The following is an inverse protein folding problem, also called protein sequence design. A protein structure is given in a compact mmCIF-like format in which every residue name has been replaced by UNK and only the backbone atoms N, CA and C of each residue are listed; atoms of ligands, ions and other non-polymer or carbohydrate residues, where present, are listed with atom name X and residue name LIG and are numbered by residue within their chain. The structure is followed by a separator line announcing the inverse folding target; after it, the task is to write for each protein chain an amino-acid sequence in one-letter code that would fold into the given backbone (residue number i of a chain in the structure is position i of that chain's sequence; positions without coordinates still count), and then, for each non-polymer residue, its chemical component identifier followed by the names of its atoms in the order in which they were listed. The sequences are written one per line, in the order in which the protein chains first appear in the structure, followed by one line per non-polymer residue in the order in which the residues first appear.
data_IF_982212057106
#
_entry.id   IF_982212057106
#
_cell.length_a   1.000
_cell.length_b   1.000
_cell.length_c   1.000
_cell.angle_alpha   90.00
_cell.angle_beta   90.00
_cell.angle_gamma   90.00
#
_symmetry.space_group_name_H-M   'P 1'
#
loop_
_entity.id
_entity.type
_entity.pdbx_description
1 polymer ?
#
# COMPACT_ATOMS: atom_id res chain seq x y z
N UNK A 1 47.34 -76.61 27.65
CA UNK A 1 46.44 -75.98 28.60
C UNK A 1 45.46 -74.85 27.64
N UNK A 2 45.22 -75.30 27.44
CA UNK A 2 43.01 -74.69 28.64
C UNK A 2 43.20 -73.43 29.22
N UNK A 3 42.67 -72.52 28.72
CA UNK A 3 41.57 -71.89 29.47
C UNK A 3 40.71 -71.59 28.66
N UNK A 4 39.44 -71.28 27.98
CA UNK A 4 38.38 -70.99 27.75
C UNK A 4 37.92 -69.62 28.56
N UNK A 5 37.31 -68.56 28.61
CA UNK A 5 36.22 -67.97 29.34
C UNK A 5 35.54 -66.30 28.35
N UNK A 6 34.44 -66.58 28.14
CA UNK A 6 33.54 -65.39 27.58
C UNK A 6 33.40 -64.20 28.68
N UNK A 7 32.91 -62.81 28.23
CA UNK A 7 32.00 -62.37 28.54
C UNK A 7 31.55 -61.39 27.56
N UNK A 8 29.53 -61.79 27.21
CA UNK A 8 28.71 -60.72 26.71
C UNK A 8 28.77 -59.22 27.32
N UNK A 9 28.76 -58.43 26.07
CA UNK A 9 28.65 -57.19 26.07
C UNK A 9 27.38 -56.43 25.45
N UNK A 10 26.29 -56.38 26.07
CA UNK A 10 24.82 -55.82 25.35
C UNK A 10 25.18 -54.22 25.24
N UNK A 11 25.13 -53.90 23.88
CA UNK A 11 25.48 -52.71 23.93
C UNK A 11 23.75 -51.88 23.05
N UNK A 12 23.25 -51.11 24.06
CA UNK A 12 21.91 -50.68 23.31
C UNK A 12 21.97 -49.37 22.88
N UNK A 13 21.86 -49.24 21.43
CA UNK A 13 21.57 -48.06 20.91
C UNK A 13 20.64 -47.31 20.82
N UNK A 14 19.80 -46.36 21.49
CA UNK A 14 18.63 -45.86 21.55
C UNK A 14 19.40 -44.64 20.18
N UNK A 15 18.73 -44.40 19.11
CA UNK A 15 18.96 -43.28 18.53
C UNK A 15 17.60 -42.24 18.53
N UNK A 16 17.96 -41.60 19.50
CA UNK A 16 17.18 -40.09 19.68
C UNK A 16 17.10 -39.46 17.57
N UNK A 17 16.01 -39.36 17.08
CA UNK A 17 16.06 -38.74 16.35
C UNK A 17 15.53 -37.33 16.62
N UNK A 18 16.26 -36.53 16.97
CA UNK A 18 15.31 -35.23 16.99
C UNK A 18 15.20 -34.48 15.60
N UNK A 19 13.67 -34.56 15.31
CA UNK A 19 13.45 -33.38 14.34
C UNK A 19 13.52 -32.15 14.84
N UNK A 20 15.00 -31.70 14.30
CA UNK A 20 14.07 -30.21 13.38
C UNK A 20 13.52 -29.59 12.78
N UNK A 21 11.80 -29.54 13.46
CA UNK A 21 11.51 -28.45 12.88
C UNK A 21 11.94 -27.31 12.65
N UNK A 22 12.60 -26.67 11.10
CA UNK A 22 12.53 -25.57 10.84
C UNK A 22 11.40 -24.86 10.68
N UNK A 23 11.11 -23.82 11.65
CA UNK A 23 9.42 -23.35 11.68
C UNK A 23 9.80 -22.50 10.34
N UNK A 24 9.10 -22.65 8.80
CA UNK A 24 9.25 -21.52 8.05
C UNK A 24 8.80 -20.14 8.54
N UNK A 25 9.33 -19.14 9.16
CA UNK A 25 8.80 -18.01 9.16
C UNK A 25 8.80 -17.34 8.05
N UNK A 26 7.47 -16.97 7.70
CA UNK A 26 6.67 -16.33 6.62
C UNK A 26 7.09 -14.96 6.81
N UNK A 27 7.46 -14.50 5.39
CA UNK A 27 8.08 -13.17 5.59
C UNK A 27 7.42 -12.31 6.48
N UNK A 28 7.66 -11.84 6.91
CA UNK A 28 7.42 -10.64 7.85
C UNK A 28 7.08 -9.07 6.54
N UNK A 29 5.74 -9.09 6.31
CA UNK A 29 5.09 -8.20 5.53
C UNK A 29 5.51 -6.64 6.17
N UNK A 30 6.15 -5.95 6.13
CA UNK A 30 6.16 -4.83 6.20
C UNK A 30 5.41 -3.83 6.01
N UNK A 31 4.41 -4.00 6.75
CA UNK A 31 3.20 -2.80 6.61
C UNK A 31 3.58 -1.40 5.98
N UNK A 32 3.09 -0.95 5.14
CA UNK A 32 3.55 0.35 4.34
C UNK A 32 4.20 1.60 5.44
N UNK A 33 5.43 1.82 5.89
CA UNK A 33 5.67 2.76 6.44
C UNK A 33 5.36 4.19 6.00
N UNK A 34 4.26 4.30 5.51
CA UNK A 34 3.81 5.26 4.65
C UNK A 34 2.87 5.85 4.56
N UNK A 35 1.83 6.78 5.48
CA UNK A 35 0.52 7.28 5.64
C UNK A 35 0.88 8.84 4.34
N UNK A 36 -0.34 9.24 4.49
CA UNK A 36 -1.24 10.18 3.47
C UNK A 36 -0.61 11.49 3.88
N UNK A 37 -0.57 11.27 5.47
CA UNK A 37 0.10 12.85 6.61
C UNK A 37 1.57 13.14 6.15
N UNK A 38 2.59 11.95 6.13
CA UNK A 38 3.72 11.84 5.65
C UNK A 38 4.16 12.59 4.48
N UNK A 39 3.14 12.01 3.61
CA UNK A 39 3.69 12.33 2.07
C UNK A 39 2.91 13.83 1.60
N UNK A 40 1.35 14.23 2.18
CA UNK A 40 0.74 15.54 2.18
C UNK A 40 1.07 16.27 3.18
N UNK A 41 1.64 16.17 4.11
CA UNK A 41 2.09 16.86 5.05
C UNK A 41 1.34 16.79 6.21
N UNK A 42 1.61 16.75 7.70
CA UNK A 42 1.28 17.06 8.51
C UNK A 42 -0.08 17.98 9.00
N UNK A 43 -0.45 19.01 8.24
CA UNK A 43 -1.79 19.60 8.46
C UNK A 43 -2.57 18.50 7.56
N UNK A 44 -2.31 18.33 6.75
CA UNK A 44 -2.99 17.53 5.95
C UNK A 44 -4.14 16.04 6.63
N UNK A 45 -5.39 16.56 6.37
CA UNK A 45 -6.17 15.46 7.48
C UNK A 45 -7.24 14.30 5.95
N UNK A 46 -7.07 12.91 6.19
CA UNK A 46 -7.63 12.09 5.23
C UNK A 46 -9.43 12.83 5.12
N UNK A 47 -10.00 13.07 4.09
CA UNK A 47 -11.40 13.37 3.90
C UNK A 47 -11.76 11.91 3.01
N UNK A 48 -11.05 11.32 2.08
CA UNK A 48 -11.55 10.35 1.30
C UNK A 48 -10.67 9.22 0.83
N UNK A 49 -10.91 7.97 0.48
CA UNK A 49 -9.61 6.92 0.07
C UNK A 49 -10.32 5.77 -0.83
N UNK A 50 -10.00 5.34 -1.91
CA UNK A 50 -10.19 4.24 -2.55
C UNK A 50 -8.94 3.04 -2.79
N UNK A 51 -9.42 1.84 -2.80
CA UNK A 51 -8.99 0.88 -3.01
C UNK A 51 -8.51 0.56 -4.47
N UNK A 52 -7.32 0.68 -4.57
CA UNK A 52 -6.66 0.65 -6.45
C UNK A 52 -6.64 -1.08 -6.08
N UNK A 53 -7.73 -2.01 -6.21
CA UNK A 53 -8.01 -2.98 -6.01
C UNK A 53 -7.06 -3.80 -5.24
N UNK A 54 -6.16 -4.92 -5.22
CA UNK A 54 -5.55 -5.78 -4.18
C UNK A 54 -4.09 -4.99 -3.55
N UNK A 55 -3.82 -3.61 -4.62
CA UNK A 55 -2.38 -3.46 -4.60
C UNK A 55 -2.09 -2.10 -3.77
N UNK A 56 -3.05 -1.03 -3.49
CA UNK A 56 -3.11 -0.35 -3.19
C UNK A 56 -4.02 0.25 -2.19
N UNK A 57 -3.28 1.70 -1.82
CA UNK A 57 -5.10 2.97 -1.75
C UNK A 57 -4.73 3.96 -2.08
N UNK A 58 -5.08 4.80 -2.67
CA UNK A 58 -5.29 5.88 -3.21
C UNK A 58 -6.04 6.85 -2.34
N UNK A 59 -5.71 8.36 -1.89
CA UNK A 59 -6.02 8.77 -0.42
C UNK A 59 -6.22 10.50 -1.00
N UNK A 60 -7.39 10.77 -0.43
CA UNK A 60 -7.57 12.39 -0.37
C UNK A 60 -7.44 13.10 0.10
N UNK A 61 -6.67 13.58 1.05
CA UNK A 61 -5.91 14.67 1.91
C UNK A 61 -6.86 16.06 1.85
N UNK A 62 -7.16 17.03 2.39
CA UNK A 62 -7.33 18.16 2.92
C UNK A 62 -6.93 18.88 3.91
N UNK A 63 -6.18 20.23 3.51
CA UNK A 63 -6.18 21.23 4.72
C UNK A 63 -6.89 22.32 5.01
N UNK A 64 -7.57 22.21 5.61
CA UNK A 64 -8.96 23.57 5.73
C UNK A 64 -8.12 24.88 6.28
N UNK A 65 -6.35 25.55 6.32
CA UNK A 65 -5.93 26.25 6.91
C UNK A 65 -5.54 27.21 5.59
N UNK A 66 -5.42 26.42 4.25
CA UNK A 66 -4.94 26.59 2.87
C UNK A 66 -6.04 26.61 2.09
N UNK A 67 -6.73 25.54 2.13
CA UNK A 67 -7.65 25.06 1.22
C UNK A 67 -7.72 24.51 0.41
N UNK A 68 -6.39 23.74 0.20
CA UNK A 68 -5.66 22.70 -0.67
C UNK A 68 -6.29 21.39 -0.36
N UNK A 69 -6.34 20.42 -1.60
CA UNK A 69 -6.07 19.25 -1.31
C UNK A 69 -4.94 18.59 -1.44
N UNK A 70 -5.11 17.62 -1.45
CA UNK A 70 -3.71 16.50 -1.57
C UNK A 70 -3.70 15.39 -2.05
N UNK A 71 -3.53 14.38 -3.26
CA UNK A 71 -3.63 13.36 -3.11
C UNK A 71 -2.85 12.62 -3.59
N UNK A 72 -2.44 11.32 -2.80
CA UNK A 72 -1.24 10.43 -2.50
C UNK A 72 -1.58 8.71 -3.08
N UNK A 73 -1.33 8.31 -3.81
CA UNK A 73 -1.51 6.70 -4.25
C UNK A 73 -0.49 6.11 -3.14
N UNK A 74 -0.67 5.10 -2.00
CA UNK A 74 0.46 4.12 -1.86
C UNK A 74 0.01 2.20 -2.03
N UNK A 75 1.11 1.85 -2.32
CA UNK A 75 0.94 0.44 -2.07
C UNK A 75 1.05 -0.05 -1.42
N UNK A 76 0.02 -1.10 -1.18
CA UNK A 76 0.16 -2.07 0.41
C UNK A 76 1.78 -2.96 0.74
N UNK A 77 2.07 -3.20 -0.12
CA UNK A 77 3.46 -3.79 -0.35
C UNK A 77 4.91 -2.56 -1.13
N UNK A 78 5.39 -1.87 -0.74
CA UNK A 78 6.89 -1.30 -1.23
C UNK A 78 7.48 -2.37 -1.45
N UNK A 79 8.00 -2.28 -2.78
CA UNK A 79 9.73 -3.25 -3.50
C UNK A 79 9.76 -2.36 -4.71
N UNK A 80 10.13 -3.18 -5.68
CA UNK A 80 10.61 -2.69 -6.87
C UNK A 80 9.62 -1.82 -7.26
N UNK A 81 9.97 -0.43 -8.57
CA UNK A 81 9.70 0.38 -8.79
C UNK A 81 9.14 -0.33 -9.63
N UNK A 82 7.23 0.72 -9.85
CA UNK A 82 6.28 -0.29 -11.04
C UNK A 82 5.16 1.18 -11.26
N UNK A 83 4.92 1.27 -12.47
CA UNK A 83 4.20 2.04 -12.53
C UNK A 83 2.99 2.47 -11.82
N UNK A 84 2.93 4.00 -11.65
CA UNK A 84 1.96 4.42 -10.45
C UNK A 84 1.60 5.72 -10.66
N UNK A 85 0.59 6.24 -10.52
CA UNK A 85 -0.11 7.25 -10.51
C UNK A 85 -0.44 8.15 -9.51
N UNK A 86 -0.84 9.43 -8.96
CA UNK A 86 -1.70 10.22 -8.08
C UNK A 86 -2.19 11.19 -9.14
N UNK A 87 -3.11 11.72 -9.06
CA UNK A 87 -3.94 12.50 -10.10
C UNK A 87 -5.06 13.76 -9.30
N UNK A 88 -5.44 14.93 -9.50
CA UNK A 88 -6.48 15.46 -8.83
C UNK A 88 -6.57 16.77 -10.00
N UNK A 89 -8.14 16.96 -10.11
CA UNK A 89 -8.41 18.06 -11.02
C UNK A 89 -9.74 18.15 -10.56
N UNK A 90 -10.55 19.95 -10.87
CA UNK A 90 -11.29 20.77 -9.95
C UNK A 90 -11.45 21.13 -11.43
N UNK A 91 -12.88 20.10 -11.53
CA UNK A 91 -13.40 20.35 -12.98
C UNK A 91 -14.25 21.24 -13.33
N UNK A 92 -14.93 22.68 -12.40
CA UNK A 92 -15.35 23.75 -12.98
C UNK A 92 -14.31 24.80 -12.66
N UNK A 93 -13.32 24.71 -12.64
CA UNK A 93 -11.82 25.73 -12.73
C UNK A 93 -10.92 25.25 -13.69
N UNK A 94 -11.18 23.80 -14.09
CA UNK A 94 -10.45 23.43 -15.27
C UNK A 94 -8.56 23.07 -14.45
N UNK A 95 -8.78 23.62 -13.27
CA UNK A 95 -7.18 23.29 -12.65
C UNK A 95 -7.03 22.07 -11.60
N UNK A 96 -5.54 21.16 -12.21
CA UNK A 96 -5.20 19.97 -11.92
C UNK A 96 -3.74 19.86 -11.65
N UNK A 97 -3.45 18.42 -10.98
CA UNK A 97 -1.89 18.37 -10.43
C UNK A 97 -1.98 16.64 -10.49
N UNK A 98 -0.48 16.32 -11.29
CA UNK A 98 -0.59 14.89 -11.78
C UNK A 98 0.67 14.60 -11.10
N UNK A 99 0.94 13.70 -10.88
CA UNK A 99 2.42 12.57 -10.57
C UNK A 99 2.25 11.45 -11.65
N UNK A 100 3.12 11.02 -12.30
CA UNK A 100 3.20 9.55 -12.73
C UNK A 100 4.57 9.38 -13.13
N UNK A 101 5.06 7.83 -12.88
CA UNK A 101 5.95 7.02 -13.17
C UNK A 101 6.41 5.89 -12.43
N UNK A 102 7.57 5.65 -12.42
CA UNK A 102 7.54 4.07 -11.48
C UNK A 102 8.11 4.44 -10.66
N UNK A 103 7.26 3.84 -9.47
CA UNK A 103 8.00 4.15 -7.92
C UNK A 103 7.37 2.87 -6.98
N UNK A 104 8.30 3.13 -5.76
CA UNK A 104 8.79 1.54 -5.17
C UNK A 104 7.58 1.76 -4.08
N UNK A 105 7.23 2.78 -3.66
CA UNK A 105 6.05 3.02 -2.46
C UNK A 105 4.70 3.56 -3.03
N UNK A 106 5.12 4.79 -3.00
CA UNK A 106 4.11 5.73 -3.45
C UNK A 106 4.66 6.85 -4.40
N UNK A 107 2.86 7.06 -4.98
CA UNK A 107 3.09 8.30 -5.97
C UNK A 107 2.46 9.87 -5.69
N UNK A 108 2.69 10.49 -6.34
CA UNK A 108 2.48 11.87 -5.39
C UNK A 108 3.29 12.45 -4.56
N UNK A 109 3.06 13.62 -3.93
CA UNK A 109 1.49 14.47 -3.40
C UNK A 109 1.64 15.06 -4.63
N UNK A 110 0.33 14.92 -4.96
CA UNK A 110 0.08 15.98 -6.44
C UNK A 110 -0.97 17.28 -5.13
N UNK A 111 -1.63 18.18 -5.55
CA UNK A 111 -1.83 19.62 -4.91
C UNK A 111 -2.94 20.70 -5.77
N UNK A 112 -3.91 20.14 -5.45
CA UNK A 112 -4.87 21.49 -5.92
C UNK A 112 -5.55 22.03 -5.07
N UNK A 113 -6.32 23.92 -5.07
CA UNK A 113 -6.67 24.42 -4.42
C UNK A 113 -8.32 23.84 -4.73
N UNK A 114 -9.27 23.30 -3.49
CA UNK A 114 -10.43 23.11 -3.49
C UNK A 114 -11.51 22.79 -2.88
N UNK A 115 -11.35 24.49 -2.07
CA UNK A 115 -11.97 25.08 -1.01
C UNK A 115 -13.32 25.62 -2.13
N UNK A 116 -14.43 24.98 -1.70
CA UNK A 116 -15.52 25.55 -2.23
C UNK A 116 -16.02 24.51 -3.81
N UNK A 117 -15.44 23.56 -3.63
CA UNK A 117 -15.11 23.14 -5.07
C UNK A 117 -14.73 21.35 -5.23
N UNK A 118 -15.81 21.19 -6.17
CA UNK A 118 -15.53 19.59 -6.82
C UNK A 118 -14.28 19.28 -6.73
N UNK A 119 -14.19 17.69 -6.43
CA UNK A 119 -12.89 17.22 -7.15
C UNK A 119 -13.06 15.99 -7.84
N UNK A 120 -12.52 15.76 -8.68
CA UNK A 120 -12.28 14.26 -9.64
C UNK A 120 -10.72 14.34 -9.51
N UNK A 121 -10.62 13.03 -8.90
CA UNK A 121 -8.99 12.20 -8.32
C UNK A 121 -9.22 11.05 -8.69
N UNK A 122 -7.69 10.16 -8.34
CA UNK A 122 -7.41 8.86 -8.43
C UNK A 122 -5.96 8.87 -8.59
N UNK A 123 -5.68 7.36 -9.42
CA UNK A 123 -4.61 6.63 -9.38
C UNK A 123 -4.60 5.25 -9.89
N UNK A 124 -3.38 4.95 -10.18
CA UNK A 124 -2.84 3.55 -10.66
C UNK A 124 -1.95 2.88 -10.28
N UNK A 125 -1.65 1.54 -10.21
CA UNK A 125 -0.68 0.36 -9.40
C UNK A 125 -0.70 -0.42 -10.46
N UNK A 126 1.05 -0.34 -11.34
CA UNK A 126 0.68 -1.25 -12.35
C UNK A 126 -0.42 -1.23 -13.49
N UNK A 127 -1.43 -1.98 -13.66
CA UNK A 127 -2.41 -2.18 -14.99
C UNK A 127 -3.64 -1.61 -14.21
N UNK A 128 -3.92 -1.53 -12.82
CA UNK A 128 -5.11 -0.94 -11.94
C UNK A 128 -5.42 -0.07 -11.80
N UNK A 129 -6.24 1.00 -12.50
CA UNK A 129 -6.58 2.41 -12.09
C UNK A 129 -8.00 2.61 -11.00
N UNK A 130 -8.42 3.55 -9.88
CA UNK A 130 -9.23 3.83 -9.69
C UNK A 130 -9.58 5.22 -9.59
N UNK A 131 -10.56 5.66 -10.57
CA UNK A 131 -11.05 7.01 -10.26
C UNK A 131 -12.12 7.38 -9.63
N UNK A 132 -12.57 8.72 -8.90
CA UNK A 132 -13.14 9.44 -8.35
C UNK A 132 -13.79 10.40 -8.82
N UNK A 133 -15.18 10.36 -9.46
CA UNK A 133 -15.55 11.95 -9.77
C UNK A 133 -16.60 12.51 -9.48
N UNK A 134 -17.09 13.97 -8.91
CA UNK A 134 -17.71 14.58 -8.37
C UNK A 134 -17.62 14.33 -6.98
N UNK A 135 -16.36 14.30 -6.46
CA UNK A 135 -15.77 14.16 -4.88
C UNK A 135 -16.20 15.39 -4.17
N UNK A 136 -16.99 15.13 -2.91
CA UNK A 136 -16.85 16.68 -1.84
C UNK A 136 -17.85 17.67 -3.04
N UNK A 137 -18.76 17.12 -3.25
CA UNK A 137 -20.40 18.14 -4.40
C UNK A 137 -21.41 17.97 -3.84
N UNK A 138 -21.33 17.85 -2.13
CA UNK A 138 -22.84 18.14 -1.64
C UNK A 138 -23.97 17.02 -2.01
N UNK A 139 -24.83 17.82 -2.37
CA UNK A 139 -25.88 16.76 -3.44
C UNK A 139 -25.84 15.70 -4.27
N UNK A 140 -24.64 16.12 -5.02
CA UNK A 140 -23.95 15.40 -5.69
C UNK A 140 -23.54 13.72 -5.61
N UNK A 141 -24.35 12.52 -6.05
CA UNK A 141 -23.57 11.15 -5.49
C UNK A 141 -21.94 11.05 -6.25
N UNK A 142 -21.02 11.01 -5.60
CA UNK A 142 -19.64 10.34 -5.62
C UNK A 142 -19.58 9.23 -6.82
N UNK A 143 -19.12 9.22 -7.95
CA UNK A 143 -19.09 8.26 -8.37
C UNK A 143 -17.55 7.48 -8.72
N UNK A 144 -17.88 6.51 -8.54
CA UNK A 144 -16.21 5.46 -8.81
C UNK A 144 -16.38 4.74 -8.89
N UNK A 145 -14.80 4.47 -10.06
CA UNK A 145 -14.40 3.12 -10.90
C UNK A 145 -13.25 2.60 -10.39
N UNK A 146 -12.84 1.06 -10.35
CA UNK A 146 -11.85 0.75 -10.58
C UNK A 146 -11.58 -0.18 -11.72
N UNK A 147 -10.94 0.12 -12.28
CA UNK A 147 -10.44 -1.01 -13.79
C UNK A 147 -9.73 -1.73 -14.22
N UNK A 148 -8.62 -2.20 -14.87
CA UNK A 148 -8.28 -2.94 -15.51
C UNK A 148 -7.76 -2.78 -16.70
N UNK A 149 -6.43 -1.99 -17.10
CA UNK A 149 -5.97 -1.68 -18.84
C UNK A 149 -4.90 -2.86 -18.96
#
# INVERSE_FOLDING_TARGET
MRFNRSVLVAGASAALLMGASTALAAPASAAPNTTPQKVCGSAYKTVNSAAIGSQGTVYLTYNASNGKNCVTTIRNSPGTAVDMSAWIYVSDTGVGDDDYGQFTSYAGPTYVYGKGHCVDWGGQIKNVYTQISGSNCGAFKEQRVTFTR
#
